data_IF_288607346559
#
_entry.id   IF_288607346559
#
_cell.length_a   1.000
_cell.length_b   1.000
_cell.length_c   1.000
_cell.angle_alpha   90.00
_cell.angle_beta   90.00
_cell.angle_gamma   90.00
#
_symmetry.space_group_name_H-M   'P 1'
#
loop_
_entity.id
_entity.type
_entity.pdbx_description
1 polymer ?
#
# COMPACT_ATOMS: atom_id res chain seq x y z
N UNK A 1 -48.55 9.07 -31.50
CA UNK A 1 -47.96 7.95 -30.47
C UNK A 1 -46.72 7.60 -30.17
N UNK A 2 -46.89 8.65 -29.11
CA UNK A 2 -45.53 9.37 -28.27
C UNK A 2 -44.31 8.23 -28.01
N UNK A 3 -43.57 7.41 -28.33
CA UNK A 3 -42.19 6.56 -27.96
C UNK A 3 -41.23 7.77 -27.34
N UNK A 4 -41.03 8.24 -26.17
CA UNK A 4 -40.34 8.76 -25.68
C UNK A 4 -40.13 8.55 -24.05
N UNK A 5 -40.85 7.58 -23.64
CA UNK A 5 -40.55 7.67 -21.94
C UNK A 5 -38.93 6.57 -21.89
N UNK A 6 -38.58 5.26 -22.72
CA UNK A 6 -37.31 4.44 -22.62
C UNK A 6 -36.25 5.86 -22.79
N UNK A 7 -36.02 6.55 -23.35
CA UNK A 7 -35.07 7.26 -23.83
C UNK A 7 -34.58 8.22 -22.40
N UNK A 8 -35.66 9.09 -21.91
CA UNK A 8 -35.70 9.89 -20.93
C UNK A 8 -35.03 8.76 -19.33
N UNK A 9 -35.90 7.41 -19.33
CA UNK A 9 -35.81 6.82 -18.54
C UNK A 9 -33.88 6.15 -18.24
N UNK A 10 -33.46 6.10 -19.28
CA UNK A 10 -31.94 5.79 -19.31
C UNK A 10 -31.07 7.00 -19.26
N UNK A 11 -31.53 8.09 -19.80
CA UNK A 11 -30.87 9.06 -19.47
C UNK A 11 -31.12 9.65 -17.99
N UNK A 12 -32.10 9.51 -17.53
CA UNK A 12 -32.00 9.77 -16.14
C UNK A 12 -30.91 8.92 -15.40
N UNK A 13 -30.92 7.15 -15.78
CA UNK A 13 -30.43 6.31 -14.93
C UNK A 13 -29.02 6.47 -15.39
N UNK A 14 -28.43 6.98 -16.67
CA UNK A 14 -27.20 7.10 -16.76
C UNK A 14 -26.53 8.58 -15.61
N UNK A 15 -27.58 9.58 -15.88
CA UNK A 15 -27.42 10.90 -14.45
C UNK A 15 -27.02 10.41 -13.32
N UNK A 16 -28.01 9.82 -13.25
CA UNK A 16 -27.61 9.74 -11.58
C UNK A 16 -26.76 8.54 -11.05
N UNK A 17 -26.19 7.71 -12.48
CA UNK A 17 -24.80 6.71 -11.80
C UNK A 17 -23.55 7.75 -12.31
N UNK A 18 -24.14 8.47 -13.18
CA UNK A 18 -22.88 9.76 -13.04
C UNK A 18 -22.45 10.39 -11.80
N UNK A 19 -23.26 11.05 -11.52
CA UNK A 19 -23.42 12.17 -10.28
C UNK A 19 -23.24 11.18 -8.86
N UNK A 20 -23.59 9.65 -8.94
CA UNK A 20 -23.11 8.50 -7.75
C UNK A 20 -21.66 8.71 -7.92
N UNK A 21 -21.46 8.46 -9.16
CA UNK A 21 -20.00 8.40 -9.75
C UNK A 21 -18.92 9.36 -8.87
N UNK A 22 -19.07 10.20 -9.13
CA UNK A 22 -18.36 11.73 -9.05
C UNK A 22 -18.70 12.03 -7.33
N UNK A 23 -19.69 11.80 -6.72
CA UNK A 23 -19.99 11.69 -5.25
C UNK A 23 -18.83 11.25 -4.19
N UNK A 24 -18.85 9.80 -4.92
CA UNK A 24 -18.30 8.63 -3.99
C UNK A 24 -16.23 8.95 -4.50
N UNK A 25 -15.95 9.72 -5.49
CA UNK A 25 -14.81 9.81 -5.56
C UNK A 25 -14.41 11.01 -4.98
N UNK A 26 -15.07 12.49 -4.64
CA UNK A 26 -14.83 13.18 -3.78
C UNK A 26 -14.70 12.38 -2.23
N UNK A 27 -16.16 12.09 -1.63
CA UNK A 27 -15.76 11.36 -0.70
C UNK A 27 -14.78 10.25 -0.41
N UNK A 28 -14.14 9.83 -1.28
CA UNK A 28 -13.10 8.80 -1.55
C UNK A 28 -11.79 9.61 -1.07
N UNK A 29 -11.80 10.79 -1.94
CA UNK A 29 -10.59 11.89 -1.64
C UNK A 29 -10.72 12.26 -0.13
N UNK A 30 -11.67 12.64 0.06
CA UNK A 30 -12.13 13.52 1.41
C UNK A 30 -11.90 12.14 2.88
N UNK A 31 -11.69 11.02 2.48
CA UNK A 31 -11.18 9.80 3.53
C UNK A 31 -11.91 8.83 4.02
N UNK A 32 -12.93 8.87 3.21
CA UNK A 32 -14.42 7.93 3.57
C UNK A 32 -13.90 6.76 3.62
N UNK A 33 -13.54 5.33 4.23
CA UNK A 33 -12.68 4.12 4.06
C UNK A 33 -14.55 3.56 3.50
N UNK A 34 -15.01 3.71 3.16
CA UNK A 34 -16.37 3.03 2.79
C UNK A 34 -16.58 3.21 1.18
N UNK A 35 -16.70 4.84 0.79
CA UNK A 35 -16.09 5.16 -0.24
C UNK A 35 -14.90 5.16 -1.10
N UNK A 36 -13.86 4.52 -0.19
CA UNK A 36 -12.46 4.37 -1.10
C UNK A 36 -12.71 2.72 -1.79
N UNK A 37 -13.54 1.66 -0.81
CA UNK A 37 -13.95 0.48 -1.07
C UNK A 37 -14.63 0.72 -2.85
N UNK A 38 -15.89 1.84 -2.42
CA UNK A 38 -16.52 1.81 -3.27
C UNK A 38 -16.32 2.00 -4.92
N UNK A 39 -14.58 3.65 -4.87
CA UNK A 39 -14.29 3.72 -5.94
C UNK A 39 -13.27 2.59 -6.89
N UNK A 40 -12.58 1.82 -5.68
CA UNK A 40 -11.68 1.10 -5.70
C UNK A 40 -12.02 -0.34 -6.46
N UNK A 41 -13.61 -0.45 -6.19
CA UNK A 41 -14.10 -1.72 -7.13
C UNK A 41 -14.84 -1.15 -8.59
N UNK A 42 -15.16 0.00 -8.73
CA UNK A 42 -15.41 0.31 -10.10
C UNK A 42 -14.11 0.73 -11.02
N UNK A 43 -12.62 0.56 -9.94
CA UNK A 43 -11.82 0.73 -11.23
C UNK A 43 -11.47 -0.57 -11.05
N UNK A 44 -11.49 -1.43 -10.34
CA UNK A 44 -11.37 -3.06 -10.91
C UNK A 44 -12.46 -3.13 -12.43
N UNK A 45 -13.59 -2.88 -12.10
CA UNK A 45 -14.62 -3.45 -13.42
C UNK A 45 -13.77 -2.25 -14.50
N UNK A 46 -13.32 -1.00 -14.20
CA UNK A 46 -12.74 -0.33 -15.33
C UNK A 46 -11.19 -1.36 -16.07
N UNK A 47 -11.24 -2.41 -15.30
CA UNK A 47 -9.33 -3.00 -15.88
C UNK A 47 -8.51 -2.82 -14.61
N UNK A 48 -8.23 -0.96 -13.98
CA UNK A 48 -7.37 -0.55 -13.61
C UNK A 48 -7.16 -0.93 -11.95
N UNK A 49 -6.43 -2.41 -12.64
CA UNK A 49 -6.70 -3.49 -10.56
C UNK A 49 -5.29 -2.62 -10.00
N UNK A 50 -4.21 -1.73 -10.44
CA UNK A 50 -2.91 -1.23 -9.38
C UNK A 50 -3.70 -0.08 -8.59
N UNK A 51 -4.18 0.76 -9.42
CA UNK A 51 -5.25 2.01 -8.93
C UNK A 51 -6.12 1.50 -7.93
N UNK A 52 -7.08 0.54 -8.30
CA UNK A 52 -8.14 -0.10 -7.65
C UNK A 52 -7.38 -0.27 -6.02
N UNK A 53 -6.14 -1.39 -5.75
CA UNK A 53 -5.25 -1.82 -4.92
C UNK A 53 -5.23 -0.98 -4.23
N UNK A 54 -4.33 0.25 -4.59
CA UNK A 54 -3.81 1.87 -3.47
C UNK A 54 -5.39 2.33 -3.01
N UNK A 55 -6.17 2.19 -3.48
CA UNK A 55 -7.66 2.70 -2.69
C UNK A 55 -8.59 1.82 -1.49
N UNK A 56 -7.89 0.31 -2.14
CA UNK A 56 -8.31 -0.81 -1.16
C UNK A 56 -7.42 -0.47 -0.14
N UNK A 57 -5.88 -0.53 -0.09
CA UNK A 57 -5.22 -0.22 1.00
C UNK A 57 -5.53 0.86 2.28
N UNK A 58 -5.64 2.24 1.18
CA UNK A 58 -5.91 3.35 2.14
C UNK A 58 -6.81 2.84 2.83
N UNK A 59 -8.19 2.57 2.22
CA UNK A 59 -9.25 2.02 3.10
C UNK A 59 -9.02 0.91 4.40
N UNK A 60 -8.57 0.13 4.10
CA UNK A 60 -7.97 -1.36 4.92
C UNK A 60 -7.42 -0.43 5.92
N UNK A 61 -6.18 0.52 5.61
CA UNK A 61 -5.56 1.01 6.62
C UNK A 61 -6.13 2.07 7.92
N UNK A 62 -7.63 2.36 7.13
CA UNK A 62 -8.49 3.08 8.30
C UNK A 62 -9.53 1.51 8.96
N UNK A 63 -9.19 0.51 8.77
CA UNK A 63 -10.05 -0.01 9.23
C UNK A 63 -11.26 -0.81 8.42
N UNK A 64 -11.44 -0.75 7.11
CA UNK A 64 -12.34 -0.73 6.58
C UNK A 64 -12.01 -2.59 6.17
N UNK A 65 -13.02 -3.86 6.66
CA UNK A 65 -12.77 -5.00 6.58
C UNK A 65 -12.93 -5.45 5.35
N UNK A 66 -14.05 -5.02 4.49
CA UNK A 66 -13.77 -5.35 2.98
C UNK A 66 -12.94 -5.24 1.92
N UNK A 67 -12.37 -4.10 2.04
CA UNK A 67 -10.72 -3.94 1.61
C UNK A 67 -9.94 -4.78 2.09
N UNK A 68 -9.52 -5.25 3.70
CA UNK A 68 -8.88 -5.86 3.77
C UNK A 68 -8.78 -6.91 3.09
N UNK A 69 -10.31 -8.13 3.25
CA UNK A 69 -10.88 -9.24 2.80
C UNK A 69 -10.28 -9.31 1.28
N UNK A 70 -10.65 -7.90 0.54
CA UNK A 70 -10.41 -8.18 -0.62
C UNK A 70 -9.06 -8.59 -1.24
N UNK A 71 -7.98 -7.70 -0.84
CA UNK A 71 -6.68 -7.73 -0.83
C UNK A 71 -6.13 -9.06 -0.47
N UNK A 72 -6.71 -9.80 0.98
CA UNK A 72 -5.88 -11.18 1.08
C UNK A 72 -6.70 -11.88 -0.25
N UNK A 73 -8.40 -11.55 -0.36
CA UNK A 73 -8.12 -12.76 -1.77
C UNK A 73 -7.68 -12.60 -3.04
N UNK A 74 -7.66 -11.56 -3.51
CA UNK A 74 -7.09 -10.85 -4.80
C UNK A 74 -5.81 -10.52 -4.95
N UNK A 75 -4.66 -10.96 -4.30
CA UNK A 75 -3.35 -10.78 -4.08
C UNK A 75 -2.38 -11.75 -4.08
N UNK A 76 -1.95 -12.41 -4.78
CA UNK A 76 -0.60 -13.74 -5.12
C UNK A 76 0.54 -13.13 -4.27
N UNK A 77 0.70 -13.79 -2.80
CA UNK A 77 1.98 -13.38 -2.33
C UNK A 77 3.28 -14.21 -2.43
N UNK A 78 4.06 -13.62 -3.43
CA UNK A 78 5.45 -14.34 -2.98
C UNK A 78 5.97 -13.71 -1.90
N UNK A 79 5.43 -14.30 -0.58
CA UNK A 79 5.35 -13.87 0.65
C UNK A 79 7.03 -13.92 1.09
N UNK A 80 7.28 -15.09 0.71
CA UNK A 80 8.87 -16.08 1.08
C UNK A 80 9.86 -14.96 0.63
N UNK A 81 10.01 -15.18 -0.87
CA UNK A 81 10.98 -14.14 -1.75
C UNK A 81 11.51 -13.23 -0.97
N UNK A 82 9.87 -12.65 -0.91
CA UNK A 82 9.95 -10.74 -0.68
C UNK A 82 10.60 -10.88 1.18
N UNK A 83 10.19 -11.59 2.14
CA UNK A 83 10.73 -11.66 3.24
C UNK A 83 11.85 -12.01 3.29
N UNK A 84 12.75 -13.38 2.82
CA UNK A 84 14.18 -13.67 2.71
C UNK A 84 14.91 -12.19 2.80
N UNK A 85 14.58 -11.75 1.19
CA UNK A 85 15.32 -10.64 0.50
C UNK A 85 15.39 -9.57 1.65
N UNK A 86 13.85 -9.07 2.21
CA UNK A 86 14.21 -8.09 3.37
C UNK A 86 14.93 -8.62 4.86
N UNK A 87 14.67 -10.21 5.07
CA UNK A 87 15.63 -10.29 6.54
C UNK A 87 16.99 -9.93 5.79
N UNK A 88 17.43 -10.16 4.87
CA UNK A 88 19.16 -10.68 4.68
C UNK A 88 19.40 -9.21 4.37
N UNK A 89 18.54 -8.03 3.96
CA UNK A 89 19.00 -6.97 4.08
C UNK A 89 19.16 -6.15 5.52
N UNK A 90 18.15 -6.86 6.03
CA UNK A 90 18.19 -5.65 7.24
C UNK A 90 18.27 -6.59 8.71
N UNK A 91 19.48 -7.54 8.60
CA UNK A 91 19.44 -8.88 9.57
C UNK A 91 19.99 -8.03 10.79
N UNK A 92 20.80 -7.08 10.94
CA UNK A 92 20.93 -6.15 12.08
C UNK A 92 20.05 -5.57 12.80
N UNK A 93 18.48 -5.26 11.97
CA UNK A 93 17.62 -4.86 13.09
C UNK A 93 16.71 -5.93 13.26
N UNK A 94 16.63 -7.06 12.65
CA UNK A 94 15.92 -8.36 13.67
C UNK A 94 15.33 -8.47 14.76
N UNK A 95 16.79 -8.83 15.41
CA UNK A 95 16.95 -8.82 17.22
C UNK A 95 16.53 -7.86 17.96
N UNK A 96 16.70 -6.25 17.22
CA UNK A 96 16.29 -5.33 17.87
C UNK A 96 14.54 -5.10 17.36
N UNK A 97 14.73 -5.46 16.96
CA UNK A 97 12.97 -5.37 16.23
C UNK A 97 12.11 -5.94 17.51
N UNK A 98 12.47 -7.67 18.13
CA UNK A 98 11.78 -8.36 18.57
C UNK A 98 11.94 -7.74 19.85
N UNK A 99 13.04 -6.96 20.50
CA UNK A 99 13.68 -6.92 21.85
C UNK A 99 12.52 -5.33 22.47
N UNK A 100 11.56 -4.64 21.73
CA UNK A 100 11.33 -3.87 21.70
C UNK A 100 10.03 -4.35 23.10
N UNK A 101 10.46 -3.48 24.08
CA UNK A 101 9.15 -2.94 25.14
C UNK A 101 7.85 -2.45 24.02
N UNK A 102 6.85 -2.64 25.50
CA UNK A 102 5.32 -2.18 25.11
C UNK A 102 5.55 -0.57 25.35
N UNK A 103 6.44 0.32 25.83
CA UNK A 103 6.82 1.97 25.78
C UNK A 103 7.26 2.41 24.44
N UNK A 104 8.62 1.52 24.47
CA UNK A 104 9.23 1.94 22.95
C UNK A 104 8.45 1.61 21.46
N UNK A 105 7.15 0.80 21.65
CA UNK A 105 6.79 0.54 20.81
C UNK A 105 5.45 1.70 20.50
N UNK A 106 4.97 2.06 21.27
CA UNK A 106 3.62 3.37 21.62
C UNK A 106 4.76 4.51 21.14
N UNK A 107 6.09 4.65 21.57
CA UNK A 107 7.00 5.54 21.16
C UNK A 107 6.98 5.42 19.59
N UNK A 108 7.64 4.38 19.11
CA UNK A 108 8.05 4.55 17.77
C UNK A 108 6.39 4.84 17.23
N UNK A 109 5.57 4.34 17.18
CA UNK A 109 3.99 4.55 17.04
C UNK A 109 3.65 6.30 16.87
N UNK A 110 4.05 6.87 17.77
CA UNK A 110 3.86 8.53 18.13
C UNK A 110 4.76 9.31 16.98
N UNK A 111 6.40 9.00 16.97
CA UNK A 111 6.83 9.63 16.39
C UNK A 111 6.83 9.18 14.86
N UNK A 112 6.60 8.07 14.40
CA UNK A 112 6.19 7.48 12.89
C UNK A 112 4.80 8.36 12.53
N UNK A 113 3.78 8.44 13.12
CA UNK A 113 2.30 9.66 13.08
C UNK A 113 2.98 10.66 12.94
N UNK A 114 4.35 11.37 13.57
CA UNK A 114 4.82 12.69 12.91
C UNK A 114 6.07 12.85 12.49
N UNK A 115 6.26 12.22 11.54
CA UNK A 115 6.39 12.13 9.88
C UNK A 115 8.04 11.52 10.26
N UNK A 116 8.85 11.26 11.30
CA UNK A 116 9.53 10.50 11.62
C UNK A 116 9.92 8.92 10.22
N UNK A 117 11.08 9.10 9.54
CA UNK A 117 10.99 8.75 8.51
C UNK A 117 11.75 6.77 8.63
N UNK A 118 12.40 6.88 9.96
CA UNK A 118 13.08 6.09 10.44
C UNK A 118 12.23 5.26 11.07
N UNK A 119 11.35 5.72 11.94
CA UNK A 119 10.16 4.96 13.02
C UNK A 119 9.32 4.40 12.38
N UNK A 120 8.70 5.05 10.81
CA UNK A 120 7.62 4.69 10.17
C UNK A 120 8.33 3.20 9.09
N UNK A 121 9.76 3.41 8.59
CA UNK A 121 10.46 2.08 8.71
C UNK A 121 10.20 0.84 9.54
N UNK A 122 10.68 1.40 10.83
CA UNK A 122 10.83 0.15 11.53
C UNK A 122 9.06 -0.15 12.21
N UNK A 123 8.64 0.67 11.75
CA UNK A 123 6.91 0.07 12.10
C UNK A 123 6.64 -0.59 10.83
N UNK A 124 7.15 -0.89 9.66
CA UNK A 124 7.03 -1.69 8.61
C UNK A 124 7.71 -2.83 8.99
N UNK A 125 8.77 -3.15 9.47
CA UNK A 125 9.71 -3.93 10.16
C UNK A 125 8.68 -4.66 11.09
N UNK A 126 8.42 -4.17 12.40
CA UNK A 126 7.54 -4.85 12.86
C UNK A 126 6.11 -5.55 12.45
N UNK A 127 5.76 -5.17 11.15
CA UNK A 127 4.84 -6.08 10.22
C UNK A 127 5.27 -7.42 10.20
N UNK A 128 6.81 -7.05 9.10
CA UNK A 128 7.12 -7.48 8.80
C UNK A 128 7.89 -9.30 10.24
N UNK A 129 8.14 -9.11 11.16
CA UNK A 129 8.04 -9.88 12.33
C UNK A 129 7.42 -10.44 12.49
N UNK A 130 5.98 -10.43 12.20
CA UNK A 130 4.59 -10.26 12.59
C UNK A 130 4.27 -9.84 14.52
N UNK A 131 5.12 -8.51 14.79
CA UNK A 131 5.05 -8.17 15.71
C UNK A 131 3.26 -6.93 15.39
N UNK A 132 2.24 -7.35 15.37
CA UNK A 132 1.01 -6.54 15.98
C UNK A 132 0.94 -5.73 15.06
N UNK A 133 1.29 -5.59 13.57
CA UNK A 133 1.09 -4.49 12.45
C UNK A 133 0.07 -5.26 11.69
N UNK A 134 -0.63 -4.56 10.86
CA UNK A 134 -1.59 -5.41 10.10
C UNK A 134 -1.08 -5.14 8.65
N UNK A 135 -1.02 -5.75 7.76
CA UNK A 135 -0.61 -6.25 6.10
C UNK A 135 -0.76 -4.78 5.65
N UNK A 136 -2.16 -4.53 5.61
CA UNK A 136 -2.45 -2.68 5.19
C UNK A 136 -1.94 -1.23 5.91
N UNK A 137 -2.24 -1.65 7.33
CA UNK A 137 -0.83 -0.38 7.87
C UNK A 137 0.37 -0.35 7.48
N UNK A 138 0.95 -1.69 7.17
CA UNK A 138 2.68 -1.83 7.22
C UNK A 138 2.70 -1.81 5.52
N UNK A 139 2.01 -1.15 4.69
CA UNK A 139 2.22 -0.72 3.16
C UNK A 139 1.91 0.67 3.20
N UNK A 140 0.95 0.85 3.97
CA UNK A 140 1.34 2.45 4.65
C UNK A 140 2.84 3.46 4.94
N UNK A 141 2.97 2.81 5.84
CA UNK A 141 4.02 3.19 6.74
C UNK A 141 4.94 2.80 5.65
N UNK A 142 5.71 1.96 4.97
CA UNK A 142 6.45 2.00 4.45
C UNK A 142 6.23 3.19 3.12
N UNK A 143 5.66 3.40 2.52
CA UNK A 143 5.10 4.22 1.17
C UNK A 143 5.50 5.52 2.13
N UNK A 144 5.30 5.74 2.83
CA UNK A 144 5.62 7.23 4.26
C UNK A 144 7.03 7.33 4.20
N UNK A 145 7.47 6.43 4.82
CA UNK A 145 9.10 5.99 5.29
C UNK A 145 9.82 6.07 3.74
N UNK A 146 8.99 5.60 2.56
CA UNK A 146 10.17 6.20 1.43
C UNK A 146 9.69 7.21 0.42
N UNK A 147 8.90 8.39 0.70
CA UNK A 147 8.27 9.13 0.51
C UNK A 147 9.10 10.50 1.27
N UNK A 148 9.65 10.65 3.01
CA UNK A 148 10.24 10.67 3.45
C UNK A 148 11.48 10.59 3.29
N UNK A 149 12.60 10.24 2.08
CA UNK A 149 13.89 9.38 1.45
C UNK A 149 14.26 8.63 2.65
N UNK A 150 13.68 7.92 3.16
CA UNK A 150 14.53 6.87 4.06
C UNK A 150 15.03 5.85 3.35
N UNK A 151 16.55 5.95 2.77
CA UNK A 151 16.34 4.42 1.66
C UNK A 151 16.29 3.04 2.05
N UNK A 152 16.10 2.64 2.72
CA UNK A 152 15.54 1.18 3.48
C UNK A 152 14.40 0.87 2.85
N UNK A 153 13.46 1.83 2.88
CA UNK A 153 12.19 1.57 3.13
C UNK A 153 12.07 1.99 1.08
N UNK A 154 12.91 2.62 0.93
CA UNK A 154 12.60 2.87 -0.78
C UNK A 154 13.15 1.68 -1.50
N UNK A 155 14.21 1.21 -0.45
CA UNK A 155 14.73 -0.60 -1.10
C UNK A 155 13.55 -1.28 -1.00
N UNK A 156 12.73 -1.59 0.11
CA UNK A 156 11.50 -2.02 0.75
C UNK A 156 10.36 -2.39 0.34
N UNK A 157 10.06 -0.70 -0.28
CA UNK A 157 9.39 -0.64 -1.00
C UNK A 157 9.16 -1.01 -2.95
N UNK A 158 11.15 -1.17 -3.45
CA UNK A 158 11.23 -1.61 -4.23
C UNK A 158 10.99 -3.41 -4.66
N UNK A 159 11.40 -3.84 -3.24
CA UNK A 159 11.14 -5.43 -3.10
C UNK A 159 9.54 -5.12 -2.91
N UNK A 160 8.71 -4.92 -2.95
CA UNK A 160 7.49 -5.28 -2.85
C UNK A 160 7.00 -5.08 -4.61
N UNK A 161 7.70 -4.25 -4.77
CA UNK A 161 7.08 -4.66 -6.37
C UNK A 161 7.82 -5.29 -6.86
N UNK A 162 9.02 -5.89 -6.87
CA UNK A 162 9.73 -6.74 -7.16
C UNK A 162 9.00 -7.85 -7.21
N UNK A 163 8.94 -8.74 -6.32
CA UNK A 163 8.12 -9.83 -6.00
C UNK A 163 6.48 -9.93 -6.09
N UNK A 164 6.04 -8.42 -6.44
CA UNK A 164 4.69 -8.81 -6.53
C UNK A 164 3.76 -8.95 -5.30
N UNK A 165 4.60 -8.59 -4.04
CA UNK A 165 4.13 -9.00 -2.41
C UNK A 165 3.21 -7.85 -2.03
N UNK A 166 2.22 -7.75 -1.89
CA UNK A 166 0.96 -6.97 -1.36
C UNK A 166 0.69 -6.00 -2.52
N UNK A 167 1.35 -5.90 -3.74
CA UNK A 167 1.08 -5.24 -4.34
C UNK A 167 1.54 -5.68 -6.00
N UNK A 168 0.64 -5.44 -6.87
CA UNK A 168 0.93 -6.44 -8.47
C UNK A 168 2.42 -6.15 -8.62
N UNK A 169 3.24 -7.10 -9.27
CA UNK A 169 4.60 -6.99 -10.19
C UNK A 169 4.75 -6.04 -10.88
N UNK A 170 5.81 -5.22 -10.30
CA UNK A 170 6.32 -4.23 -11.43
C UNK A 170 7.27 -4.27 -11.30
N UNK A 171 8.53 -5.06 -12.58
CA UNK A 171 9.79 -4.94 -12.07
C UNK A 171 10.15 -3.24 -12.87
N UNK A 172 10.04 -2.63 -13.77
CA UNK A 172 10.73 -1.35 -13.79
C UNK A 172 10.19 -0.55 -13.05
N UNK A 173 9.58 -0.54 -11.90
CA UNK A 173 9.02 0.53 -10.94
C UNK A 173 10.32 -0.02 -9.75
N UNK A 174 10.16 -1.36 -9.97
CA UNK A 174 11.09 -2.14 -8.47
C UNK A 174 12.40 -1.47 -8.63
N UNK A 175 13.19 -1.09 -10.10
CA UNK A 175 14.33 -1.06 -10.38
C UNK A 175 14.72 0.73 -10.13
N UNK A 176 13.67 1.41 -10.59
CA UNK A 176 14.01 2.81 -9.85
C UNK A 176 13.80 3.14 -8.75
N UNK A 177 13.44 2.53 -7.64
CA UNK A 177 13.39 2.42 -6.60
C UNK A 177 14.59 2.17 -5.86
N UNK A 178 14.65 1.19 -6.62
CA UNK A 178 16.64 0.56 -6.42
C UNK A 178 17.94 0.81 -6.38
N UNK A 179 17.45 2.13 -7.55
CA UNK A 179 18.65 3.25 -8.14
C UNK A 179 18.53 4.31 -7.22
N UNK A 180 17.18 4.63 -7.42
CA UNK A 180 16.58 6.08 -6.13
C UNK A 180 17.36 5.07 -4.73
N UNK A 181 17.19 4.47 -3.98
CA UNK A 181 17.61 3.82 -2.80
C UNK A 181 19.23 3.94 -2.77
N UNK A 182 19.56 3.57 -3.99
CA UNK A 182 21.22 3.37 -4.07
C UNK A 182 22.26 4.21 -4.33
N UNK A 183 21.22 5.35 -4.40
CA UNK A 183 21.37 6.89 -5.00
C UNK A 183 21.78 7.70 -3.55
N UNK A 184 20.78 7.09 -2.23
CA UNK A 184 20.53 7.64 -1.07
C UNK A 184 21.88 6.92 -0.19
N UNK A 185 22.38 6.55 -0.59
CA UNK A 185 23.67 5.13 0.26
C UNK A 185 23.31 4.18 0.31
N UNK A 186 22.48 3.42 0.30
CA UNK A 186 21.90 1.92 0.34
C UNK A 186 22.68 0.81 -0.22
N UNK A 187 23.92 0.23 -0.02
CA UNK A 187 24.55 -0.49 -0.49
C UNK A 187 23.52 -1.72 -1.28
N UNK A 188 23.39 -2.53 -0.04
CA UNK A 188 22.26 -3.21 -0.91
C UNK A 188 21.39 -3.47 -1.96
N UNK A 189 21.05 -2.39 -2.06
CA UNK A 189 19.83 -1.81 -3.72
C UNK A 189 20.75 -2.37 -4.49
N UNK A 190 22.20 -1.68 -4.65
CA UNK A 190 23.24 -2.20 -6.24
C UNK A 190 23.24 -3.64 -6.68
N UNK A 191 23.24 -4.32 -5.19
CA UNK A 191 23.45 -5.83 -5.76
C UNK A 191 22.18 -6.44 -6.31
N UNK A 192 20.89 -5.67 -6.28
CA UNK A 192 19.77 -5.89 -6.95
C UNK A 192 20.10 -5.47 -8.32
N UNK A 193 20.78 -4.60 -8.56
CA UNK A 193 21.01 -3.57 -10.04
C UNK A 193 21.72 -4.61 -10.88
N UNK A 194 22.38 -5.36 -10.42
CA UNK A 194 23.41 -5.98 -10.93
C UNK A 194 22.80 -7.61 -11.19
N UNK A 195 22.48 -7.96 -10.81
CA UNK A 195 20.77 -9.36 -11.17
C UNK A 195 20.03 -9.06 -12.26
#
# INVERSE_FOLDING_TARGET
MFRTPRLLILLVIFLSQYIYAEGNLKDAQDGVPKAQYQYAMRLIEAGKKSTALDWFRIAAAQGHLKSSLWIEQNIDYRKDEYITALIETNEELKDKVKSYTFDELEEIKKNGKAGDAETQFLLWLLYVNDLGISKPKAYVWIKKAAFNKQPRAIFGLGLLYYYGYIVPEQKPKAIKLFEESSALGYSFASTFLNK
#
